data_IF_746291542915
#
_entry.id   IF_746291542915
#
_cell.length_a   1.000
_cell.length_b   1.000
_cell.length_c   1.000
_cell.angle_alpha   90.00
_cell.angle_beta   90.00
_cell.angle_gamma   90.00
#
_symmetry.space_group_name_H-M   'P 1'
#
loop_
_entity.id
_entity.type
_entity.pdbx_description
1 polymer ?
#
# COMPACT_ATOMS: atom_id res chain seq x y z
N UNK A 1 21.75 -20.66 36.87
CA UNK A 1 20.45 -20.86 35.48
C UNK A 1 20.20 -19.53 34.70
N UNK A 2 20.51 -18.10 35.71
CA UNK A 2 20.48 -16.93 35.15
C UNK A 2 21.45 -16.52 33.75
N UNK A 3 22.80 -17.25 33.75
CA UNK A 3 23.65 -16.86 32.74
C UNK A 3 23.54 -18.22 31.66
N UNK A 4 22.72 -19.27 31.45
CA UNK A 4 22.66 -20.02 30.81
C UNK A 4 21.30 -19.71 30.02
N UNK A 5 20.25 -18.90 30.61
CA UNK A 5 19.15 -18.12 29.96
C UNK A 5 19.54 -17.55 29.48
N UNK A 6 20.30 -16.27 29.06
CA UNK A 6 21.34 -15.21 29.43
C UNK A 6 21.45 -15.60 28.35
N UNK A 7 22.55 -16.80 28.07
CA UNK A 7 23.23 -17.06 26.63
C UNK A 7 22.15 -17.98 25.72
N UNK A 8 21.60 -18.47 25.86
CA UNK A 8 20.01 -19.18 25.04
C UNK A 8 19.11 -17.86 24.53
N UNK A 9 19.09 -16.75 25.17
CA UNK A 9 18.64 -15.66 24.89
C UNK A 9 19.31 -15.18 23.54
N UNK A 10 20.41 -14.75 24.35
CA UNK A 10 21.95 -14.20 23.03
C UNK A 10 21.76 -15.05 21.80
N UNK A 11 21.59 -16.15 21.66
CA UNK A 11 21.69 -16.93 20.67
C UNK A 11 20.19 -16.97 20.03
N UNK A 12 19.20 -16.97 20.65
CA UNK A 12 18.33 -17.11 19.94
C UNK A 12 17.79 -15.57 19.08
N UNK A 13 18.78 -14.45 19.57
CA UNK A 13 18.59 -13.30 19.67
C UNK A 13 19.56 -12.70 18.23
N UNK A 14 20.75 -13.81 17.49
CA UNK A 14 21.84 -13.87 17.17
C UNK A 14 21.53 -14.81 15.60
N UNK A 15 20.39 -15.35 15.70
CA UNK A 15 19.91 -16.19 14.32
C UNK A 15 19.23 -15.39 13.33
N UNK A 16 20.20 -14.87 12.20
CA UNK A 16 19.53 -14.42 11.10
C UNK A 16 18.04 -14.66 10.81
N UNK A 17 17.28 -14.08 10.93
CA UNK A 17 15.79 -13.89 10.41
C UNK A 17 16.08 -13.67 8.73
N UNK A 18 16.46 -14.74 7.67
CA UNK A 18 16.46 -14.50 6.67
C UNK A 18 15.07 -13.93 6.10
N UNK A 19 14.74 -12.83 6.26
CA UNK A 19 14.07 -12.33 5.62
C UNK A 19 13.45 -12.37 3.81
N UNK A 20 12.91 -13.78 3.32
CA UNK A 20 12.92 -13.60 2.19
C UNK A 20 11.79 -12.63 1.31
N UNK A 21 12.12 -11.58 1.11
CA UNK A 21 11.64 -10.39 -0.12
C UNK A 21 11.13 -11.80 -1.63
N UNK A 22 9.95 -11.28 -1.92
CA UNK A 22 9.96 -12.03 -2.98
C UNK A 22 10.41 -10.97 -4.46
N UNK A 23 11.06 -11.47 -5.54
CA UNK A 23 11.71 -10.61 -6.67
C UNK A 23 10.34 -10.69 -7.35
N UNK A 24 10.69 -9.45 -7.58
CA UNK A 24 10.08 -9.08 -9.41
C UNK A 24 8.99 -8.57 -9.41
N UNK A 25 8.45 -7.11 -10.35
CA UNK A 25 7.34 -7.07 -10.98
C UNK A 25 6.38 -8.08 -11.51
N UNK A 26 5.83 -8.63 -10.83
CA UNK A 26 4.32 -10.09 -11.26
C UNK A 26 3.39 -9.47 -11.77
N UNK A 27 3.35 -10.16 -13.38
CA UNK A 27 2.05 -10.43 -14.21
C UNK A 27 0.72 -10.27 -13.67
N UNK A 28 0.05 -9.03 -13.58
CA UNK A 28 -1.36 -9.50 -12.71
C UNK A 28 -2.35 -10.73 -13.15
N UNK A 29 -2.34 -10.85 -14.66
CA UNK A 29 -3.55 -11.42 -15.19
C UNK A 29 -2.88 -12.83 -15.30
N UNK A 30 -1.51 -13.33 -15.15
CA UNK A 30 -0.83 -14.31 -15.10
C UNK A 30 -0.58 -14.96 -13.41
N UNK A 31 -1.08 -14.14 -12.38
CA UNK A 31 -0.37 -14.46 -11.22
C UNK A 31 -1.00 -15.98 -10.99
N UNK A 32 -2.22 -16.58 -11.32
CA UNK A 32 -2.94 -17.68 -11.14
C UNK A 32 -2.01 -18.77 -11.46
N UNK A 33 -0.86 -18.86 -12.89
CA UNK A 33 0.05 -19.29 -13.27
C UNK A 33 1.07 -19.32 -12.62
N UNK A 34 1.74 -18.37 -12.23
CA UNK A 34 3.39 -18.32 -12.29
C UNK A 34 3.78 -18.16 -10.56
N UNK A 35 2.97 -17.00 -9.72
CA UNK A 35 2.73 -16.71 -8.28
C UNK A 35 2.18 -17.02 -7.27
N UNK A 36 0.89 -17.46 -7.57
CA UNK A 36 -0.42 -17.43 -6.38
C UNK A 36 0.10 -18.94 -5.56
N UNK A 37 0.62 -19.77 -5.99
CA UNK A 37 1.37 -21.30 -5.13
C UNK A 37 1.94 -20.80 -4.64
N UNK A 38 3.17 -19.65 -4.77
CA UNK A 38 4.17 -19.44 -3.76
C UNK A 38 3.19 -17.96 -2.46
N UNK A 39 2.51 -17.42 -3.13
CA UNK A 39 1.84 -16.20 -2.53
C UNK A 39 0.84 -17.22 -1.30
N UNK A 40 0.05 -17.81 -1.74
CA UNK A 40 -0.18 -19.13 -0.86
C UNK A 40 0.54 -19.30 0.35
N UNK A 41 1.70 -19.96 -0.24
CA UNK A 41 2.55 -20.88 0.83
C UNK A 41 3.29 -19.49 1.87
N UNK A 42 2.91 -18.29 1.38
CA UNK A 42 3.71 -17.14 2.17
C UNK A 42 2.50 -16.54 3.43
N UNK A 43 1.22 -16.92 3.20
CA UNK A 43 0.12 -16.83 3.56
C UNK A 43 -1.33 -15.65 3.30
N UNK A 44 -1.01 -16.01 1.35
CA UNK A 44 -2.41 -14.99 0.87
C UNK A 44 -3.58 -15.69 1.19
N UNK A 45 -4.35 -15.00 1.82
CA UNK A 45 -5.67 -15.89 2.09
C UNK A 45 -6.75 -15.36 1.24
N UNK A 46 -6.56 -14.75 0.29
CA UNK A 46 -7.38 -14.05 -1.01
C UNK A 46 -7.33 -15.22 -2.77
N UNK A 47 -8.41 -15.40 -3.02
CA UNK A 47 -8.22 -16.00 -4.37
C UNK A 47 -7.25 -15.46 -5.20
N UNK A 48 -7.03 -16.51 -6.46
CA UNK A 48 -6.63 -15.72 -7.50
C UNK A 48 -7.26 -14.55 -8.31
N UNK A 49 -8.35 -15.45 -8.59
CA UNK A 49 -9.70 -14.51 -8.99
C UNK A 49 -10.17 -12.76 -7.97
N UNK A 50 -9.86 -13.03 -6.62
CA UNK A 50 -9.87 -11.78 -5.73
C UNK A 50 -9.20 -11.04 -6.07
N UNK A 51 -7.32 -11.23 -6.40
CA UNK A 51 -6.70 -10.35 -6.85
C UNK A 51 -7.13 -10.10 -8.46
N UNK A 52 -7.30 -10.85 -9.38
CA UNK A 52 -7.34 -10.31 -10.53
C UNK A 52 -8.49 -11.37 -11.32
N UNK A 53 -9.42 -10.56 -11.54
CA UNK A 53 -10.24 -11.33 -12.08
C UNK A 53 -10.75 -10.11 -13.73
N UNK A 54 -11.16 -10.78 -15.03
CA UNK A 54 -11.02 -10.12 -16.37
C UNK A 54 -12.69 -9.84 -16.34
N UNK A 55 -13.50 -10.48 -16.19
CA UNK A 55 -15.07 -10.41 -15.86
C UNK A 55 -15.70 -9.97 -15.04
N UNK A 56 -15.06 -9.77 -13.49
CA UNK A 56 -15.81 -9.72 -12.45
C UNK A 56 -14.74 -8.34 -11.39
N UNK A 57 -15.54 -7.75 -10.73
CA UNK A 57 -14.67 -6.81 -9.82
C UNK A 57 -13.82 -7.83 -9.13
N UNK A 58 -12.32 -7.32 -8.68
CA UNK A 58 -11.23 -7.74 -8.06
C UNK A 58 -10.80 -6.85 -7.42
N UNK A 59 -9.02 -6.87 -6.99
CA UNK A 59 -8.49 -6.47 -6.37
C UNK A 59 -7.83 -5.44 -7.39
N UNK A 60 -7.72 -5.34 -8.85
CA UNK A 60 -7.22 -4.83 -9.35
C UNK A 60 -7.92 -3.71 -9.81
N UNK A 61 -9.26 -3.72 -9.23
CA UNK A 61 -10.08 -2.43 -10.06
C UNK A 61 -10.24 -1.50 -8.74
N UNK A 62 -9.47 -1.53 -8.00
CA UNK A 62 -9.29 -0.30 -6.74
C UNK A 62 -8.08 0.23 -7.60
N UNK A 63 -7.22 -0.38 -8.52
CA UNK A 63 -6.12 0.49 -9.03
C UNK A 63 -6.64 1.10 -9.86
N UNK A 64 -6.28 2.98 -9.73
CA UNK A 64 -6.87 3.55 -10.70
C UNK A 64 -5.78 4.53 -11.36
N UNK A 65 -6.08 4.97 -12.71
CA UNK A 65 -5.39 6.31 -13.50
C UNK A 65 -5.64 7.37 -12.11
N UNK A 66 -4.68 7.73 -11.66
CA UNK A 66 -4.86 9.43 -11.32
C UNK A 66 -4.57 10.67 -12.25
N UNK A 67 -5.26 11.69 -12.29
CA UNK A 67 -5.39 12.58 -13.12
C UNK A 67 -4.10 12.34 -14.36
N UNK A 68 -4.14 10.94 -15.20
CA UNK A 68 -4.00 10.79 -16.38
C UNK A 68 -2.05 10.22 -16.39
N UNK A 69 -1.33 10.56 -14.75
CA UNK A 69 0.11 10.77 -14.77
C UNK A 69 0.63 9.85 -13.47
N UNK A 70 -0.54 9.75 -12.93
CA UNK A 70 -0.23 9.01 -11.78
C UNK A 70 -1.00 7.87 -11.68
N UNK A 71 -0.85 6.77 -10.24
CA UNK A 71 -1.60 5.51 -9.81
C UNK A 71 -2.18 5.88 -8.50
N UNK A 72 -3.19 5.81 -8.37
CA UNK A 72 -4.00 5.98 -6.98
C UNK A 72 -4.72 4.46 -6.69
N UNK A 73 -4.73 3.88 -5.48
CA UNK A 73 -5.35 3.21 -4.66
C UNK A 73 -6.87 3.50 -3.73
N UNK A 74 -7.77 2.96 -4.56
CA UNK A 74 -9.21 3.06 -3.77
C UNK A 74 -9.34 2.88 -2.47
N UNK A 75 -9.15 2.74 -0.92
CA UNK A 75 -9.24 2.18 0.16
C UNK A 75 -10.76 1.98 0.48
N UNK A 76 -11.51 2.51 0.19
CA UNK A 76 -13.08 2.50 0.79
C UNK A 76 -14.11 2.88 -0.06
N UNK A 77 -15.19 2.60 0.54
CA UNK A 77 -16.43 2.09 -0.12
C UNK A 77 -16.89 4.01 -0.44
N UNK A 78 -16.33 5.09 0.82
CA UNK A 78 -16.61 6.10 0.31
C UNK A 78 -16.11 6.93 -0.90
N UNK A 79 -14.79 6.53 -1.23
CA UNK A 79 -13.96 6.74 -2.65
C UNK A 79 -12.56 7.24 -2.06
N UNK A 80 -12.52 7.10 -0.76
CA UNK A 80 -10.82 7.33 -0.03
C UNK A 80 -9.85 7.04 -1.28
N UNK A 81 -9.40 7.68 -1.71
CA UNK A 81 -7.86 7.06 -2.75
C UNK A 81 -6.38 7.52 -2.17
N UNK A 82 -5.93 6.68 -2.19
CA UNK A 82 -4.13 6.76 -1.71
C UNK A 82 -3.61 7.01 -2.74
N UNK A 83 -2.52 7.84 -2.56
CA UNK A 83 -1.66 8.46 -4.02
C UNK A 83 -0.79 8.83 -3.96
N UNK A 84 1.47 9.56 -4.09
CA UNK A 84 1.83 9.87 -3.93
C UNK A 84 1.77 11.16 -3.47
N UNK A 85 2.39 11.87 -3.04
CA UNK A 85 2.62 13.14 -2.40
C UNK A 85 2.61 14.28 -4.10
N UNK A 86 3.72 14.05 -4.11
CA UNK A 86 3.93 14.36 -5.90
C UNK A 86 3.00 14.43 -7.22
N UNK A 87 2.04 13.33 -7.01
CA UNK A 87 0.68 13.18 -7.48
C UNK A 87 -0.50 14.08 -7.30
N UNK A 88 -0.75 14.54 -6.26
CA UNK A 88 -1.09 15.64 -5.39
C UNK A 88 -0.52 17.41 -5.46
N UNK A 89 0.88 17.19 -5.50
CA UNK A 89 1.52 18.42 -5.78
C UNK A 89 0.62 19.90 -5.67
N UNK A 90 0.22 19.94 -7.31
CA UNK A 90 -0.69 21.51 -7.59
C UNK A 90 -1.54 21.77 -7.28
N UNK A 91 -2.19 20.86 -6.70
CA UNK A 91 -3.64 20.68 -5.91
C UNK A 91 -3.33 21.01 -4.51
N UNK A 92 -2.30 20.16 -4.11
CA UNK A 92 -1.76 21.17 -2.48
C UNK A 92 -1.79 22.91 -2.54
N UNK A 93 -0.38 22.81 -3.48
CA UNK A 93 -0.14 24.33 -3.74
C UNK A 93 -1.17 24.91 -4.20
N UNK A 94 -2.26 24.98 -4.81
CA UNK A 94 -3.31 25.75 -5.11
C UNK A 94 -4.21 26.37 -3.69
N UNK A 95 -4.35 25.27 -2.89
CA UNK A 95 -4.69 25.69 -1.41
C UNK A 95 -3.75 26.27 -0.16
N UNK A 96 -2.34 26.36 -1.09
CA UNK A 96 -1.43 27.06 0.12
C UNK A 96 -1.56 28.53 0.29
N UNK A 97 -1.43 29.27 1.49
CA UNK A 97 -1.49 30.12 1.57
C UNK A 97 -0.01 30.70 2.20
N UNK A 98 0.44 31.89 2.64
CA UNK A 98 1.77 32.52 3.07
C UNK A 98 1.10 31.90 4.58
N UNK A 99 0.22 32.16 4.52
CA UNK A 99 -0.33 31.62 6.03
C UNK A 99 -0.70 30.42 6.74
N UNK A 100 -0.98 29.25 5.79
CA UNK A 100 -1.22 27.97 5.51
C UNK A 100 -0.36 27.31 4.49
N UNK A 101 0.51 26.96 5.08
CA UNK A 101 1.67 26.46 3.69
C UNK A 101 1.75 24.75 4.34
N UNK A 102 0.25 24.05 3.41
CA UNK A 102 -0.51 22.41 3.72
C UNK A 102 1.13 21.88 2.50
N UNK A 103 2.09 22.26 1.69
CA UNK A 103 3.56 21.86 1.36
C UNK A 103 4.15 21.33 2.22
N UNK A 104 4.48 22.17 3.13
CA UNK A 104 5.12 21.51 4.56
C UNK A 104 4.69 20.97 5.52
N UNK A 105 3.58 21.76 5.89
CA UNK A 105 2.75 21.69 7.61
C UNK A 105 1.91 19.87 6.75
N UNK A 106 1.46 19.81 5.69
CA UNK A 106 0.07 18.99 5.59
C UNK A 106 -0.82 19.23 5.97
N UNK A 107 -1.91 18.81 5.92
CA UNK A 107 -3.41 19.51 5.70
C UNK A 107 -4.00 17.81 6.18
N UNK A 108 -4.74 17.65 6.89
CA UNK A 108 -6.05 16.44 7.69
C UNK A 108 -7.30 16.72 7.73
N UNK A 109 -8.15 16.35 6.51
CA UNK A 109 -9.99 16.75 6.61
C UNK A 109 -10.36 15.92 7.64
N UNK A 110 -10.81 16.05 8.98
CA UNK A 110 -11.20 14.79 9.74
C UNK A 110 -12.95 14.58 9.73
N UNK A 111 -13.37 15.07 8.32
CA UNK A 111 -14.58 14.74 7.86
C UNK A 111 -14.75 15.53 6.26
N UNK A 112 -15.81 15.26 5.95
CA UNK A 112 -15.84 15.61 4.17
C UNK A 112 -16.58 16.90 4.34
N UNK A 113 -17.10 17.38 5.72
CA UNK A 113 -17.18 19.45 5.46
C UNK A 113 -15.85 20.14 5.27
N UNK A 114 -14.54 19.42 5.75
CA UNK A 114 -14.12 19.86 5.59
C UNK A 114 -12.48 19.56 4.45
N UNK A 115 -12.90 18.99 3.54
CA UNK A 115 -11.74 18.34 2.07
C UNK A 115 -12.06 19.57 1.74
N UNK A 116 -10.87 19.91 1.34
CA UNK A 116 -10.76 21.14 0.41
C UNK A 116 -11.37 20.51 -1.11
N UNK A 117 -12.13 21.63 -2.35
CA UNK A 117 -12.83 21.40 -3.09
C UNK A 117 -11.06 21.16 -4.41
N UNK A 118 -11.33 20.00 -5.13
CA UNK A 118 -10.24 20.12 -6.32
C UNK A 118 -11.25 20.62 -7.35
#
# INVERSE_FOLDING_TARGET
MKKVFALLLAVALALPTTLRAGEGMWIPLLIQKLNYAQMKKEGLKLSAKDLYDINHGSLKDAIVSFGGFCTGEIISSQGLLLTNHHCGYDAIQKHSTVEHNYLEDGFWAMNRAQELPN
#
